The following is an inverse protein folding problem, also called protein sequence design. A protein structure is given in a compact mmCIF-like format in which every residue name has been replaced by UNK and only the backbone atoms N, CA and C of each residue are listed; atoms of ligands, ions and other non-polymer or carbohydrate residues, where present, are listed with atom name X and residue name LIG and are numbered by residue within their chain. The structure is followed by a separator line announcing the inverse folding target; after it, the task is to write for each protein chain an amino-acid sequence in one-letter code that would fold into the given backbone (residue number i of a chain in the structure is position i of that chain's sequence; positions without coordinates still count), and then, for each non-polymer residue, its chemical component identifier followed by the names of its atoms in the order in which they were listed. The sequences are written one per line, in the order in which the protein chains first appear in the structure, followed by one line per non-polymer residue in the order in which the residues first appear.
data_IF_441201955401
#
_entry.id   IF_441201955401
#
_cell.length_a   1.000
_cell.length_b   1.000
_cell.length_c   1.000
_cell.angle_alpha   90.00
_cell.angle_beta   90.00
_cell.angle_gamma   90.00
#
_symmetry.space_group_name_H-M   'P 1'
#
loop_
_entity.id
_entity.type
_entity.pdbx_description
1 polymer ?
#
# COMPACT_ATOMS: atom_id res chain seq x y z
N UNK A 1 2.81 4.48 -23.08
CA UNK A 1 2.83 5.52 -21.98
C UNK A 1 4.30 5.94 -22.99
N UNK A 2 4.77 7.23 -21.41
CA UNK A 2 6.12 7.79 -22.20
C UNK A 2 7.25 7.70 -21.55
N UNK A 3 8.41 7.62 -22.60
CA UNK A 3 9.68 7.39 -21.48
C UNK A 3 10.06 7.77 -19.97
N UNK A 4 9.08 9.19 -19.72
CA UNK A 4 9.48 9.77 -18.62
C UNK A 4 8.85 8.99 -17.35
N UNK A 5 7.51 8.64 -17.74
CA UNK A 5 6.67 8.03 -17.19
C UNK A 5 7.74 6.56 -16.44
N UNK A 6 7.99 6.28 -17.63
CA UNK A 6 8.58 4.51 -17.21
C UNK A 6 10.39 5.21 -16.17
N UNK A 7 10.65 5.94 -16.35
CA UNK A 7 11.66 6.45 -15.63
C UNK A 7 11.26 7.07 -14.06
N UNK A 8 9.86 7.13 -13.90
CA UNK A 8 9.58 7.60 -12.82
C UNK A 8 9.17 6.11 -11.77
N UNK A 9 8.84 5.18 -12.40
CA UNK A 9 8.23 3.92 -12.19
C UNK A 9 9.39 3.36 -11.50
N UNK A 10 11.06 2.93 -12.41
CA UNK A 10 12.38 2.37 -11.88
C UNK A 10 12.70 3.44 -11.09
N UNK A 11 12.68 4.57 -10.53
CA UNK A 11 13.13 5.37 -9.51
C UNK A 11 12.01 5.15 -8.51
N UNK A 12 10.86 4.59 -8.50
CA UNK A 12 10.12 3.77 -7.27
C UNK A 12 11.12 2.73 -7.35
N UNK A 13 10.78 1.83 -8.01
CA UNK A 13 11.29 0.19 -7.61
C UNK A 13 12.80 0.75 -7.18
N UNK A 14 13.67 1.24 -7.84
CA UNK A 14 15.15 1.05 -7.36
C UNK A 14 15.51 1.84 -5.40
N UNK A 15 14.24 2.68 -5.31
CA UNK A 15 13.98 2.75 -3.87
C UNK A 15 13.86 1.98 -3.13
N UNK A 16 12.95 0.88 -3.46
CA UNK A 16 13.17 -0.30 -2.22
C UNK A 16 14.17 -0.98 -2.67
N UNK A 17 14.83 -1.02 -4.25
CA UNK A 17 16.04 -2.62 -4.31
C UNK A 17 17.01 -1.68 -3.50
N UNK A 18 17.72 -0.28 -3.20
CA UNK A 18 18.42 0.11 -2.76
C UNK A 18 18.29 0.05 -1.41
N UNK A 19 17.25 0.47 -0.25
CA UNK A 19 16.73 -0.34 0.93
C UNK A 19 16.64 -1.75 1.12
N UNK A 20 16.27 -2.36 0.37
CA UNK A 20 16.62 -3.97 -0.07
C UNK A 20 17.96 -3.96 0.31
N UNK A 21 18.89 -3.81 -0.41
CA UNK A 21 20.46 -3.39 -0.04
C UNK A 21 21.35 -2.88 1.30
N UNK A 22 20.58 -1.85 1.89
CA UNK A 22 20.81 -1.49 2.52
C UNK A 22 20.74 -2.39 4.09
N UNK A 23 19.64 -3.04 3.85
CA UNK A 23 18.94 -3.50 5.02
C UNK A 23 19.44 -4.92 5.13
N UNK A 24 20.05 -5.58 4.03
CA UNK A 24 21.10 -6.34 3.60
C UNK A 24 22.00 -6.25 4.68
N UNK A 25 22.62 -5.07 4.27
CA UNK A 25 24.03 -4.91 4.58
C UNK A 25 24.14 -4.67 6.28
N UNK A 26 23.01 -3.90 6.64
CA UNK A 26 22.71 -3.95 8.02
C UNK A 26 22.80 -5.66 9.09
N UNK A 27 21.95 -6.27 8.20
CA UNK A 27 21.81 -7.81 8.70
C UNK A 27 23.21 -8.72 8.62
N UNK A 28 23.58 -8.13 7.72
CA UNK A 28 25.60 -8.69 7.50
C UNK A 28 26.16 -8.49 9.06
N UNK A 29 26.33 -7.26 9.08
CA UNK A 29 27.09 -6.22 9.92
C UNK A 29 26.57 -6.79 11.69
N UNK A 30 25.31 -6.61 11.90
CA UNK A 30 24.60 -6.01 12.79
C UNK A 30 24.43 -7.56 13.79
N UNK A 31 24.13 -8.07 13.13
CA UNK A 31 23.37 -10.13 13.54
C UNK A 31 22.21 -9.94 13.73
N UNK A 32 21.83 -8.88 14.25
CA UNK A 32 20.37 -8.43 14.52
C UNK A 32 19.68 -8.47 12.92
N UNK A 33 18.45 -8.38 13.12
CA UNK A 33 17.44 -7.92 11.83
C UNK A 33 17.52 -6.45 12.25
N UNK A 34 17.16 -5.98 10.67
CA UNK A 34 17.14 -4.30 11.23
C UNK A 34 14.95 -3.87 11.48
N UNK A 35 15.03 -3.35 11.94
CA UNK A 35 13.40 -2.16 11.87
C UNK A 35 12.46 -3.46 12.80
N UNK A 36 11.51 -3.84 12.34
CA UNK A 36 10.35 -4.59 13.88
C UNK A 36 10.83 -5.96 13.93
N UNK A 37 12.18 -6.53 13.63
CA UNK A 37 12.86 -7.68 14.24
C UNK A 37 14.15 -7.47 14.85
N UNK A 38 14.26 -6.07 14.91
CA UNK A 38 15.56 -5.43 15.89
C UNK A 38 16.04 -6.14 17.31
N UNK A 39 15.07 -7.05 17.98
CA UNK A 39 15.28 -7.52 18.80
C UNK A 39 15.68 -8.73 18.95
N UNK A 40 15.28 -9.47 17.92
CA UNK A 40 16.14 -10.90 17.37
C UNK A 40 17.60 -10.85 16.28
N UNK A 41 18.34 -11.69 17.29
CA UNK A 41 19.65 -11.92 16.45
C UNK A 41 19.59 -13.07 15.84
N UNK A 42 19.63 -12.70 14.47
CA UNK A 42 19.59 -13.53 13.15
C UNK A 42 20.60 -15.26 13.35
N UNK A 43 19.77 -16.76 13.40
CA UNK A 43 20.70 -17.90 13.25
C UNK A 43 21.02 -18.35 11.82
N UNK A 44 19.90 -17.49 10.86
CA UNK A 44 20.67 -18.23 9.18
C UNK A 44 21.63 -17.75 8.71
N UNK A 45 22.24 -18.67 8.13
CA UNK A 45 23.81 -18.21 7.40
C UNK A 45 23.84 -16.63 6.28
N UNK A 46 25.15 -15.99 6.31
CA UNK A 46 25.56 -15.07 5.78
C UNK A 46 25.12 -15.04 4.19
N UNK A 47 25.39 -16.56 3.83
CA UNK A 47 24.65 -17.07 2.45
C UNK A 47 23.35 -17.25 1.85
N UNK A 48 22.10 -17.25 2.77
CA UNK A 48 21.13 -17.24 3.11
C UNK A 48 20.86 -16.12 2.79
N UNK A 49 21.07 -15.00 3.69
CA UNK A 49 20.83 -13.87 3.35
C UNK A 49 21.30 -12.84 2.35
N UNK A 50 22.27 -13.50 1.96
CA UNK A 50 22.70 -12.73 0.38
C UNK A 50 21.63 -13.46 -0.31
N UNK A 51 21.36 -14.80 -0.72
CA UNK A 51 20.21 -15.54 -1.96
C UNK A 51 18.85 -14.97 -1.32
N UNK A 52 18.21 -14.88 0.10
CA UNK A 52 17.05 -14.34 0.12
C UNK A 52 16.74 -13.08 -0.37
N UNK A 53 17.94 -11.86 -0.21
CA UNK A 53 17.58 -10.68 -0.19
C UNK A 53 17.92 -10.39 -1.95
N UNK A 54 18.72 -11.39 -2.49
CA UNK A 54 18.66 -11.04 -4.37
C UNK A 54 17.13 -12.02 -4.98
N UNK A 55 16.44 -12.51 -4.24
CA UNK A 55 15.29 -13.10 -4.93
C UNK A 55 14.48 -11.85 -4.71
N UNK A 56 14.64 -11.29 -3.25
CA UNK A 56 13.18 -10.07 -3.30
C UNK A 56 13.98 -8.81 -4.19
N UNK A 57 15.18 -9.38 -4.16
CA UNK A 57 15.14 -7.98 -5.65
C UNK A 57 14.65 -8.32 -6.80
N UNK A 58 15.28 -9.26 -7.55
CA UNK A 58 14.58 -9.92 -8.48
C UNK A 58 12.88 -10.24 -9.14
N UNK A 59 12.22 -10.33 -7.43
CA UNK A 59 10.68 -10.08 -7.27
C UNK A 59 10.48 -8.59 -7.88
N UNK A 60 11.26 -7.12 -7.95
CA UNK A 60 11.26 -5.89 -8.35
C UNK A 60 11.17 -5.99 -9.64
N UNK A 61 12.32 -6.51 -10.14
CA UNK A 61 12.41 -6.91 -11.40
C UNK A 61 11.49 -6.93 -12.41
N UNK A 62 10.98 -8.38 -11.83
CA UNK A 62 9.96 -9.06 -12.35
C UNK A 62 8.21 -8.32 -12.36
N UNK A 63 8.03 -7.49 -11.24
CA UNK A 63 6.77 -6.55 -10.69
C UNK A 63 6.77 -5.36 -11.74
N UNK A 64 8.59 -5.03 -12.46
CA UNK A 64 8.90 -3.95 -13.28
C UNK A 64 8.04 -4.87 -15.23
N UNK A 65 8.17 -6.23 -15.04
CA UNK A 65 8.31 -6.55 -16.12
C UNK A 65 6.58 -7.36 -16.50
N UNK A 66 6.14 -7.36 -15.40
CA UNK A 66 4.49 -7.67 -15.21
C UNK A 66 3.39 -6.11 -15.80
N UNK A 67 4.37 -5.19 -14.81
CA UNK A 67 3.75 -3.66 -15.24
C UNK A 67 4.05 -3.44 -17.01
N UNK A 68 4.87 -3.83 -17.25
CA UNK A 68 4.80 -3.20 -18.90
C UNK A 68 4.12 -4.25 -20.31
N UNK A 69 3.95 -5.18 -19.71
CA UNK A 69 3.03 -6.40 -20.17
C UNK A 69 1.67 -5.86 -20.00
N UNK A 70 1.33 -5.95 -19.27
CA UNK A 70 -0.10 -4.80 -18.96
C UNK A 70 -0.28 -3.55 -19.29
N UNK A 71 1.22 -2.63 -19.32
CA UNK A 71 0.63 -0.73 -19.74
C UNK A 71 0.65 -1.40 -21.02
N UNK A 72 1.23 -1.96 -21.95
CA UNK A 72 1.55 -2.36 -23.35
C UNK A 72 0.40 -2.29 -24.05
N UNK A 73 -1.02 -2.79 -23.47
CA UNK A 73 -2.54 -2.89 -24.43
C UNK A 73 -3.64 -2.43 -23.60
N UNK A 74 -4.37 -2.00 -24.11
CA UNK A 74 -5.63 -1.01 -23.18
C UNK A 74 -6.97 -1.88 -23.68
N UNK A 75 -7.47 -2.29 -22.04
CA UNK A 75 -9.13 -2.77 -22.34
C UNK A 75 -9.65 -2.01 -21.33
N UNK A 76 -10.84 -1.58 -22.02
CA UNK A 76 -11.74 -0.98 -21.59
C UNK A 76 -13.63 -2.12 -21.65
N UNK A 77 -13.99 -1.42 -20.36
CA UNK A 77 -15.50 -2.78 -20.27
C UNK A 77 -15.96 -1.89 -21.59
N UNK A 78 -16.23 -0.69 -22.26
CA UNK A 78 -17.07 -0.75 -23.49
C UNK A 78 -16.28 0.58 -23.80
N UNK A 79 -15.61 0.19 -25.11
CA UNK A 79 -14.85 1.36 -26.00
C UNK A 79 -15.65 2.53 -26.21
N UNK A 80 -16.80 2.56 -26.02
CA UNK A 80 -17.86 3.48 -26.76
C UNK A 80 -18.37 4.37 -25.21
N UNK A 81 -17.87 3.79 -24.43
CA UNK A 81 -18.05 4.92 -23.14
C UNK A 81 -17.29 5.71 -22.43
N UNK A 82 -17.55 6.81 -22.44
CA UNK A 82 -16.53 8.08 -21.60
C UNK A 82 -16.63 8.09 -19.78
N UNK A 83 -15.66 8.84 -19.19
CA UNK A 83 -16.69 8.69 -18.05
C UNK A 83 -15.98 10.16 -17.86
N UNK A 84 -16.96 10.96 -17.38
CA UNK A 84 -17.09 12.55 -16.92
C UNK A 84 -17.64 12.56 -15.83
N UNK A 85 -16.50 13.63 -14.99
CA UNK A 85 -16.63 13.98 -13.61
C UNK A 85 -17.32 14.98 -13.99
N UNK A 86 -17.97 15.30 -13.15
CA UNK A 86 -18.43 17.12 -12.54
C UNK A 86 -17.46 17.38 -11.69
N UNK A 87 -17.01 18.49 -11.58
CA UNK A 87 -15.87 18.83 -11.20
C UNK A 87 -16.06 19.37 -9.75
N UNK A 88 -17.33 20.24 -10.02
CA UNK A 88 -17.88 21.00 -9.01
C UNK A 88 -18.72 19.78 -7.97
N UNK A 89 -19.56 19.15 -8.34
CA UNK A 89 -19.99 18.16 -7.08
C UNK A 89 -19.22 17.53 -6.57
N UNK A 90 -18.02 16.64 -7.48
CA UNK A 90 -17.36 15.93 -6.93
C UNK A 90 -16.27 16.48 -5.74
N UNK A 91 -15.80 17.84 -5.89
CA UNK A 91 -15.11 18.70 -4.68
C UNK A 91 -16.08 18.92 -4.09
N UNK A 92 -17.31 19.43 -3.95
CA UNK A 92 -17.84 19.56 -2.68
C UNK A 92 -18.14 18.27 -1.80
N UNK A 93 -19.01 17.15 -2.52
CA UNK A 93 -18.92 16.21 -1.74
C UNK A 93 -17.86 15.27 -1.61
N UNK A 94 -16.84 15.46 -1.73
CA UNK A 94 -15.34 14.94 -1.57
C UNK A 94 -15.01 15.56 -0.11
N UNK A 95 -15.16 17.41 -0.03
CA UNK A 95 -15.07 18.32 1.07
C UNK A 95 -15.71 17.71 2.03
N UNK A 96 -17.43 17.47 1.71
CA UNK A 96 -17.92 17.00 2.74
C UNK A 96 -17.25 15.39 3.63
N UNK A 97 -17.08 14.92 2.97
CA UNK A 97 -17.11 13.31 3.27
C UNK A 97 -15.52 13.53 4.10
N UNK A 98 -14.30 14.25 3.82
CA UNK A 98 -13.46 14.49 4.60
C UNK A 98 -13.49 15.05 5.86
N UNK A 99 -14.66 16.16 6.43
CA UNK A 99 -14.79 16.71 7.17
C UNK A 99 -15.37 15.71 8.16
N UNK A 100 -15.91 14.91 7.34
CA UNK A 100 -17.16 13.69 8.52
C UNK A 100 -16.25 12.92 8.89
N UNK A 101 -15.34 11.78 8.09
CA UNK A 101 -14.19 11.21 8.42
C UNK A 101 -13.40 11.90 9.60
N UNK A 102 -12.91 13.21 9.01
CA UNK A 102 -12.00 13.82 10.99
C UNK A 102 -12.74 13.79 12.04
N UNK A 103 -14.36 14.12 11.59
CA UNK A 103 -15.12 14.41 12.82
C UNK A 103 -15.72 13.13 13.50
N UNK A 104 -15.52 12.22 12.73
CA UNK A 104 -16.00 10.90 13.40
C UNK A 104 -14.58 10.14 14.06
N UNK A 105 -13.32 10.20 13.24
CA UNK A 105 -12.05 10.12 13.85
C UNK A 105 -11.75 10.57 15.30
N UNK A 106 -12.18 11.97 15.20
CA UNK A 106 -11.77 12.84 16.57
C UNK A 106 -13.01 12.35 17.44
N UNK A 107 -13.89 12.30 17.05
CA UNK A 107 -15.22 11.70 18.54
C UNK A 107 -14.95 10.59 19.34
N UNK A 108 -14.41 9.81 18.02
CA UNK A 108 -14.93 8.11 18.05
C UNK A 108 -13.16 7.31 18.19
N UNK A 109 -12.43 8.24 17.86
CA UNK A 109 -11.19 7.22 18.28
C UNK A 109 -10.85 6.38 17.17
N UNK A 110 -12.07 5.64 16.18
CA UNK A 110 -12.09 4.73 15.64
C UNK A 110 -11.08 5.00 13.89
N UNK A 111 -10.27 4.33 13.69
CA UNK A 111 -9.74 4.55 12.63
C UNK A 111 -7.82 5.00 12.68
N UNK A 112 -8.09 5.48 14.01
CA UNK A 112 -6.70 6.35 14.55
C UNK A 112 -5.79 4.36 15.06
N UNK A 113 -4.37 4.43 14.50
CA UNK A 113 -2.92 3.66 14.55
C UNK A 113 -3.07 3.28 15.81
N UNK A 114 -3.65 2.03 16.90
CA UNK A 114 -2.84 1.96 18.11
C UNK A 114 -2.01 0.97 18.34
N UNK A 115 -1.60 0.93 19.46
CA UNK A 115 -0.34 -0.28 19.91
C UNK A 115 -0.95 -1.49 20.67
N UNK A 116 -1.96 -1.18 21.66
CA UNK A 116 -2.69 -1.95 22.43
C UNK A 116 -3.85 -2.54 21.64
N UNK A 117 -4.42 -3.92 21.93
CA UNK A 117 -5.73 -4.22 21.51
C UNK A 117 -6.78 -3.59 22.33
N UNK A 118 -6.45 -3.21 23.54
CA UNK A 118 -7.46 -2.62 24.40
C UNK A 118 -7.62 -1.28 24.83
N UNK A 119 -7.25 -0.59 23.08
CA UNK A 119 -7.15 0.76 23.00
C UNK A 119 -7.97 0.64 21.94
N UNK A 120 -8.16 -0.01 21.06
CA UNK A 120 -9.00 -0.53 19.93
C UNK A 120 -10.66 0.10 20.11
N UNK A 121 -11.01 1.16 19.50
CA UNK A 121 -12.34 2.39 19.55
C UNK A 121 -13.03 1.50 18.45
N UNK A 122 -14.72 1.11 18.68
CA UNK A 122 -15.48 0.83 18.18
C UNK A 122 -16.86 2.15 18.30
N UNK A 123 -17.31 1.36 16.79
CA UNK A 123 -18.69 2.08 16.64
C UNK A 123 -19.45 1.40 15.79
N UNK A 124 -20.94 2.09 15.94
CA UNK A 124 -21.92 0.93 15.12
C UNK A 124 -21.67 1.83 13.89
N UNK A 125 -21.32 3.13 13.97
CA UNK A 125 -20.74 3.53 12.13
C UNK A 125 -19.95 3.17 11.43
N UNK A 126 -19.00 2.16 12.14
CA UNK A 126 -17.46 2.36 11.76
C UNK A 126 -18.09 1.30 10.31
N UNK A 127 -18.86 0.52 9.86
CA UNK A 127 -18.87 -0.09 8.55
C UNK A 127 -19.17 1.15 7.16
N UNK A 128 -20.27 2.22 8.06
CA UNK A 128 -20.93 3.32 7.07
C UNK A 128 -19.33 4.11 6.53
N UNK A 129 -18.37 4.35 7.64
CA UNK A 129 -17.57 4.84 7.44
C UNK A 129 -15.84 4.29 6.94
N UNK A 130 -16.09 2.76 6.90
CA UNK A 130 -15.12 2.36 6.21
C UNK A 130 -15.60 2.37 4.59
N UNK A 131 -16.83 1.99 4.53
CA UNK A 131 -17.40 2.33 3.05
C UNK A 131 -17.39 3.39 2.11
N UNK A 132 -17.24 4.69 2.81
CA UNK A 132 -16.90 6.12 2.46
C UNK A 132 -15.98 6.79 3.11
N UNK A 133 -14.84 5.70 3.42
CA UNK A 133 -13.28 6.24 3.30
C UNK A 133 -12.97 6.47 1.96
N UNK A 134 -12.43 7.82 2.36
CA UNK A 134 -11.56 8.20 0.62
C UNK A 134 -10.08 7.55 0.50
N UNK A 135 -9.67 6.96 1.12
CA UNK A 135 -8.62 6.27 0.23
C UNK A 135 -9.24 4.29 -0.15
N UNK A 136 -8.74 4.40 -1.52
CA UNK A 136 -7.54 4.85 -2.08
C UNK A 136 -8.24 5.71 -2.82
N UNK A 137 -9.40 6.38 -3.30
CA UNK A 137 -10.00 6.83 -4.45
C UNK A 137 -9.73 8.04 -4.38
N UNK A 138 -9.44 8.90 -3.48
CA UNK A 138 -8.40 9.84 -3.61
C UNK A 138 -7.04 10.55 -4.48
N UNK A 139 -6.26 9.16 -4.56
CA UNK A 139 -5.11 9.15 -5.67
C UNK A 139 -5.54 9.46 -6.86
N UNK A 140 -7.28 9.06 -7.24
CA UNK A 140 -7.80 8.72 -8.53
C UNK A 140 -8.23 10.14 -8.92
N UNK A 141 -8.89 10.94 -8.06
CA UNK A 141 -9.39 12.08 -7.76
C UNK A 141 -8.35 13.13 -8.18
N UNK A 142 -7.15 12.73 -7.50
CA UNK A 142 -5.77 13.66 -7.43
C UNK A 142 -5.67 13.71 -9.23
N UNK A 143 -4.84 12.50 -9.52
CA UNK A 143 -4.55 12.51 -11.09
C UNK A 143 -5.79 13.26 -11.86
N UNK A 144 -7.02 12.96 -12.13
CA UNK A 144 -8.06 13.54 -12.65
C UNK A 144 -7.51 14.75 -12.86
N UNK A 145 -7.99 15.82 -11.42
CA UNK A 145 -7.87 16.95 -11.39
C UNK A 145 -6.41 17.55 -11.75
N UNK A 146 -5.21 16.91 -11.22
CA UNK A 146 -3.74 17.65 -11.66
C UNK A 146 -3.38 17.18 -12.40
N UNK A 147 -3.90 16.51 -13.60
CA UNK A 147 -3.14 16.09 -14.84
C UNK A 147 -4.10 17.24 -15.89
N UNK A 148 -5.47 17.70 -15.66
CA UNK A 148 -5.69 19.11 -16.20
C UNK A 148 -5.19 19.67 -16.88
N UNK A 149 -5.25 20.15 -18.10
CA UNK A 149 -3.71 20.90 -18.78
C UNK A 149 -4.24 22.71 -17.95
N UNK A 150 -5.63 22.46 -17.29
CA UNK A 150 -5.73 24.53 -17.33
C UNK A 150 -5.22 24.10 -15.75
N UNK A 151 -4.87 23.13 -15.08
CA UNK A 151 -4.99 23.08 -13.70
C UNK A 151 -3.95 23.83 -12.86
N UNK A 152 -4.20 24.68 -12.06
CA UNK A 152 -3.90 25.25 -11.10
C UNK A 152 -4.44 25.23 -9.64
N UNK A 153 -3.18 24.85 -8.51
CA UNK A 153 -3.37 24.92 -7.18
C UNK A 153 -4.42 26.34 -6.82
N UNK A 154 -4.00 27.74 -7.34
CA UNK A 154 -4.48 28.82 -6.91
C UNK A 154 -6.23 28.52 -7.45
N UNK A 155 -6.27 28.44 -8.54
CA UNK A 155 -7.95 28.21 -9.70
C UNK A 155 -8.73 27.19 -9.00
N UNK A 156 -7.75 26.25 -8.23
CA UNK A 156 -8.25 25.03 -8.00
C UNK A 156 -8.63 24.94 -6.29
N UNK A 157 -9.01 26.21 -5.78
CA UNK A 157 -8.78 26.06 -4.31
C UNK A 157 -9.66 24.69 -3.36
N UNK A 158 -10.67 24.65 -3.85
CA UNK A 158 -11.48 23.54 -3.53
C UNK A 158 -10.96 22.37 -3.59
N UNK A 159 -10.54 21.65 -4.32
CA UNK A 159 -9.21 20.94 -4.79
C UNK A 159 -7.99 20.39 -3.95
N UNK A 160 -7.62 22.12 -3.47
CA UNK A 160 -6.35 21.97 -2.89
C UNK A 160 -6.51 21.73 -1.31
N UNK A 161 -7.70 22.50 -0.82
CA UNK A 161 -8.35 22.33 0.40
C UNK A 161 -8.89 20.60 1.05
N UNK A 162 -9.47 20.25 -0.05
CA UNK A 162 -9.03 18.40 0.06
C UNK A 162 -8.17 17.82 0.21
N UNK A 163 -6.98 18.14 -0.90
CA UNK A 163 -5.37 17.32 -0.35
C UNK A 163 -5.31 17.70 0.93
N UNK A 164 -5.23 19.21 1.51
CA UNK A 164 -5.09 19.22 3.13
C UNK A 164 -5.24 18.85 3.79
N UNK A 165 -6.91 18.36 3.57
CA UNK A 165 -7.61 18.24 5.05
C UNK A 165 -7.50 16.51 4.57
N UNK A 166 -7.55 15.59 3.52
CA UNK A 166 -6.96 14.28 3.50
C UNK A 166 -5.55 13.81 4.08
N UNK A 167 -4.43 15.36 3.80
CA UNK A 167 -3.22 14.96 4.53
C UNK A 167 -3.12 14.98 6.35
N UNK A 168 -4.31 16.19 6.82
CA UNK A 168 -4.12 16.34 8.11
C UNK A 168 -5.29 15.13 8.48
N UNK A 169 -5.92 14.33 7.82
CA UNK A 169 -6.83 13.12 8.09
C UNK A 169 -5.76 12.00 8.52
N UNK A 170 -5.12 12.17 7.30
CA UNK A 170 -4.39 10.67 7.65
C UNK A 170 -3.10 10.66 8.93
N UNK A 171 -2.63 11.69 8.69
CA UNK A 171 -1.60 12.68 10.32
C UNK A 171 -2.39 12.12 11.56
N UNK A 172 -3.95 12.49 11.56
CA UNK A 172 -4.45 12.14 12.62
C UNK A 172 -4.70 10.70 13.40
N UNK A 173 -4.76 10.01 11.67
CA UNK A 173 -4.61 8.36 12.07
C UNK A 173 -3.26 7.68 12.47
N UNK A 174 -2.33 8.71 12.36
CA UNK A 174 -1.37 8.08 12.53
C UNK A 174 -0.18 7.34 11.47
N UNK A 175 -0.89 7.92 10.42
CA UNK A 175 -0.06 7.04 8.91
C UNK A 175 0.79 8.15 8.22
N UNK A 176 1.89 8.06 7.88
CA UNK A 176 2.85 9.02 6.78
C UNK A 176 3.15 8.36 5.70
N UNK A 177 3.10 6.88 5.09
CA UNK A 177 3.45 6.58 4.13
C UNK A 177 2.80 7.07 3.00
N UNK A 178 1.12 7.26 2.64
CA UNK A 178 0.63 8.09 2.29
C UNK A 178 1.02 8.88 1.34
N UNK A 179 2.36 9.78 1.45
CA UNK A 179 2.66 10.90 1.67
C UNK A 179 3.85 11.10 0.22
N UNK A 180 4.64 9.82 0.34
CA UNK A 180 5.27 9.12 -0.08
C UNK A 180 4.66 8.81 -2.22
N UNK A 181 3.12 8.28 -1.85
CA UNK A 181 2.27 7.77 -2.47
C UNK A 181 2.07 8.97 -3.20
N UNK A 182 1.73 10.33 -2.57
CA UNK A 182 0.99 11.48 -3.66
C UNK A 182 2.54 12.74 -3.95
N UNK A 183 3.46 12.22 -2.76
CA UNK A 183 4.95 12.93 -4.20
C UNK A 183 5.18 12.30 -5.45
N UNK A 184 4.91 10.69 -5.37
CA UNK A 184 5.52 10.28 -6.95
C UNK A 184 4.06 10.42 -7.64
N UNK A 185 2.70 10.67 -7.10
CA UNK A 185 1.79 10.91 -8.05
C UNK A 185 2.06 12.45 -8.65
N UNK A 186 2.36 13.19 -7.59
CA UNK A 186 2.86 14.75 -8.37
C UNK A 186 3.81 14.75 -9.77
N UNK A 187 5.01 13.75 -9.22
CA UNK A 187 6.10 13.44 -9.94
C UNK A 187 5.60 13.05 -11.47
N UNK A 188 4.45 12.27 -11.19
CA UNK A 188 4.18 11.42 -12.50
C UNK A 188 3.10 12.55 -13.41
N UNK A 189 2.24 13.38 -12.82
CA UNK A 189 1.61 14.06 -13.33
C UNK A 189 2.42 15.38 -14.08
N UNK A 190 3.45 15.93 -13.00
CA UNK A 190 4.29 16.73 -13.46
C UNK A 190 5.56 16.84 -15.00
N UNK A 191 5.80 15.39 -14.80
CA UNK A 191 6.86 15.14 -15.68
C UNK A 191 6.42 14.43 -17.26
N UNK A 192 5.40 14.07 -16.85
CA UNK A 192 4.72 13.28 -18.19
C UNK A 192 5.43 13.50 -18.98
N UNK A 193 5.79 14.71 -19.77
CA UNK A 193 5.97 15.29 -20.94
C UNK A 193 7.67 15.51 -21.11
N UNK A 194 8.05 15.45 -20.09
CA UNK A 194 9.78 15.53 -19.67
C UNK A 194 10.64 14.60 -19.29
N UNK A 195 11.49 14.39 -20.00
CA UNK A 195 12.52 13.49 -20.24
C UNK A 195 13.94 13.99 -18.44
N UNK A 196 13.32 13.68 -17.70
CA UNK A 196 14.38 14.05 -16.85
C UNK A 196 15.50 12.68 -16.38
N UNK A 197 16.12 12.10 -16.41
CA UNK A 197 17.32 11.34 -16.27
C UNK A 197 17.30 11.77 -14.58
N UNK A 198 17.60 12.41 -14.16
CA UNK A 198 17.72 12.97 -13.05
C UNK A 198 17.08 12.50 -11.79
N UNK A 199 15.72 12.30 -12.59
CA UNK A 199 15.16 11.40 -11.40
C UNK A 199 15.12 10.33 -10.78
N UNK A 200 16.29 9.52 -11.85
CA UNK A 200 16.79 8.11 -11.30
C UNK A 200 17.74 8.34 -9.39
N UNK A 201 18.14 9.46 -10.00
CA UNK A 201 18.57 9.83 -8.18
C UNK A 201 17.91 9.99 -7.31
N UNK A 202 16.38 10.56 -7.31
CA UNK A 202 15.56 10.75 -6.48
C UNK A 202 15.29 9.83 -5.25
N UNK A 203 15.65 8.40 -5.56
CA UNK A 203 15.85 7.55 -4.58
C UNK A 203 16.78 8.04 -3.68
N UNK A 204 18.03 8.07 -3.82
CA UNK A 204 18.86 8.52 -2.98
C UNK A 204 18.93 9.55 -2.42
N UNK A 205 18.05 10.64 -2.65
CA UNK A 205 17.59 11.81 -1.92
C UNK A 205 16.53 11.50 -0.77
N UNK A 206 15.32 10.62 -1.12
CA UNK A 206 14.32 10.30 -0.13
C UNK A 206 14.90 9.33 0.60
N UNK A 207 15.98 8.20 0.74
CA UNK A 207 16.60 7.32 1.54
C UNK A 207 17.38 8.41 2.47
N UNK A 208 18.59 9.38 2.45
CA UNK A 208 19.26 9.96 2.84
C UNK A 208 18.35 11.51 3.80
N UNK A 209 17.84 12.25 2.81
CA UNK A 209 16.60 13.42 2.68
C UNK A 209 15.43 13.10 4.04
N UNK A 210 15.03 11.48 3.51
CA UNK A 210 13.71 11.13 4.22
C UNK A 210 14.26 10.74 5.58
N UNK A 211 15.49 9.89 5.47
CA UNK A 211 15.28 9.63 6.68
C UNK A 211 15.94 10.70 8.03
N UNK A 212 16.47 11.50 7.47
CA UNK A 212 16.68 12.87 8.41
C UNK A 212 15.40 13.36 8.43
N UNK A 213 14.03 13.44 7.78
CA UNK A 213 12.22 13.83 8.55
C UNK A 213 12.45 12.57 9.40
N UNK A 214 12.39 11.53 9.11
CA UNK A 214 11.96 10.19 9.31
C UNK A 214 12.55 10.16 10.87
N UNK A 215 13.32 10.71 11.21
CA UNK A 215 13.81 11.24 12.86
C UNK A 215 13.09 11.41 13.29
N UNK A 216 12.38 12.56 13.10
CA UNK A 216 11.49 13.55 13.95
C UNK A 216 9.78 12.83 13.89
N UNK A 217 9.16 12.50 12.05
CA UNK A 217 8.02 11.87 12.04
C UNK A 217 7.74 11.08 13.25
N UNK A 218 8.90 9.39 13.20
CA UNK A 218 8.79 8.70 13.97
C UNK A 218 8.50 8.74 15.57
N UNK A 219 8.87 10.33 16.44
CA UNK A 219 8.85 10.77 17.65
C UNK A 219 6.83 10.70 17.41
N UNK A 220 6.98 11.91 16.62
CA UNK A 220 5.42 12.59 16.52
C UNK A 220 4.58 11.30 16.21
N UNK A 221 4.71 10.62 15.20
CA UNK A 221 4.17 9.49 14.78
C UNK A 221 3.36 8.49 15.83
N UNK A 222 4.30 8.25 16.74
CA UNK A 222 3.80 7.31 18.03
C UNK A 222 3.48 7.60 19.32
N UNK A 223 3.95 9.44 19.79
CA UNK A 223 3.17 10.51 20.13
C UNK A 223 1.58 10.44 19.78
N UNK A 224 1.66 10.48 18.77
CA UNK A 224 -0.09 11.21 18.05
C UNK A 224 -0.44 9.72 18.75
N UNK A 225 0.48 8.02 18.38
CA UNK A 225 -0.74 6.89 18.93
C UNK A 225 -0.42 6.62 20.29
N UNK A 226 0.40 7.13 21.33
CA UNK A 226 -0.31 7.48 22.64
C UNK A 226 1.28 6.47 23.25
N UNK A 227 1.94 6.26 22.45
CA UNK A 227 3.33 6.01 23.21
C UNK A 227 4.47 6.94 22.77
N UNK A 228 5.25 7.16 24.13
CA UNK A 228 6.51 7.91 24.23
C UNK A 228 7.63 6.82 23.58
N UNK A 229 8.32 7.15 22.31
CA UNK A 229 9.46 6.94 22.18
C UNK A 229 10.77 8.01 22.24
N UNK A 230 11.76 7.13 22.46
CA UNK A 230 13.01 7.72 22.36
C UNK A 230 13.06 8.32 21.23
N UNK A 231 14.07 9.60 21.04
CA UNK A 231 14.43 10.17 19.77
C UNK A 231 15.44 9.92 18.94
N UNK A 232 14.87 9.39 17.70
CA UNK A 232 16.16 8.46 17.04
C UNK A 232 16.83 9.75 16.60
N UNK A 233 18.30 8.96 16.30
CA UNK A 233 19.58 9.73 15.58
C UNK A 233 19.29 9.69 14.46
N UNK A 234 19.97 10.46 13.85
CA UNK A 234 20.04 10.66 11.98
C UNK A 234 20.04 9.19 11.43
N UNK A 235 21.46 8.08 12.06
CA UNK A 235 21.43 6.97 11.43
C UNK A 235 20.23 5.74 11.60
N UNK A 236 20.07 5.97 13.03
CA UNK A 236 18.42 5.34 13.59
C UNK A 236 17.16 5.51 12.34
N UNK A 237 17.36 7.41 12.48
CA UNK A 237 16.40 7.52 11.37
C UNK A 237 16.19 7.08 9.65
N UNK A 238 17.71 6.86 9.09
CA UNK A 238 18.03 5.95 7.93
C UNK A 238 17.72 4.69 7.80
N UNK A 239 18.11 3.81 8.60
CA UNK A 239 17.91 2.85 9.26
C UNK A 239 16.23 1.66 9.16
N UNK A 240 15.90 2.98 9.90
CA UNK A 240 14.40 2.48 10.19
C UNK A 240 13.38 2.81 8.64
N UNK A 241 13.63 3.90 8.16
CA UNK A 241 13.16 4.13 7.03
C UNK A 241 13.47 3.18 5.94
N UNK A 242 14.84 2.61 5.67
CA UNK A 242 15.08 1.64 4.68
C UNK A 242 14.89 0.31 5.39
N UNK A 243 14.52 0.25 6.29
CA UNK A 243 13.95 -0.93 6.71
C UNK A 243 12.23 -1.14 6.24
N UNK A 244 11.55 0.00 6.75
CA UNK A 244 10.32 0.30 5.98
C UNK A 244 10.00 0.35 5.03
N UNK A 245 11.16 0.59 4.11
CA UNK A 245 10.89 0.85 2.47
C UNK A 245 11.69 -0.23 1.97
N UNK A 246 11.75 -1.71 2.96
CA UNK A 246 12.04 -2.90 2.39
C UNK A 246 10.97 -3.71 3.04
N UNK A 247 10.83 -4.54 2.00
CA UNK A 247 10.49 -6.03 3.04
C UNK A 247 11.37 -7.40 3.92
N UNK A 248 12.57 -7.25 3.13
CA UNK A 248 13.79 -7.85 3.22
C UNK A 248 13.85 -8.50 5.07
N UNK A 249 13.86 -7.49 6.04
CA UNK A 249 14.14 -7.75 7.17
C UNK A 249 13.07 -8.95 7.68
N UNK A 250 11.66 -8.87 7.11
CA UNK A 250 10.93 -9.50 7.69
C UNK A 250 10.64 -11.10 7.06
N UNK A 251 11.07 -10.81 5.55
CA UNK A 251 11.10 -12.23 4.85
C UNK A 251 12.47 -12.90 4.72
N UNK A 252 13.53 -12.15 5.64
CA UNK A 252 14.68 -12.89 6.14
C UNK A 252 13.84 -14.01 7.72
N UNK A 253 13.22 -12.95 8.71
CA UNK A 253 13.13 -13.75 9.51
C UNK A 253 11.67 -14.79 9.19
N UNK A 254 10.62 -14.86 8.32
CA UNK A 254 9.83 -15.32 7.99
C UNK A 254 10.79 -16.80 7.73
N UNK A 255 11.74 -16.99 7.06
CA UNK A 255 12.68 -17.97 6.77
C UNK A 255 13.22 -18.76 7.58
N UNK A 256 13.86 -17.77 8.51
CA UNK A 256 14.44 -18.18 9.50
C UNK A 256 13.08 -19.20 10.56
N UNK A 257 11.82 -18.68 10.83
CA UNK A 257 10.78 -18.82 11.37
C UNK A 257 10.00 -20.42 10.46
N UNK A 258 10.24 -20.54 9.06
CA UNK A 258 9.29 -21.34 8.36
C UNK A 258 8.79 -22.48 8.83
N UNK A 259 9.28 -23.18 9.43
CA UNK A 259 8.39 -24.09 9.86
C UNK A 259 7.42 -24.00 10.76
N UNK A 260 7.69 -22.99 12.03
CA UNK A 260 6.94 -22.23 12.68
C UNK A 260 5.88 -21.84 12.41
N UNK A 261 5.88 -20.89 11.23
CA UNK A 261 4.95 -20.15 10.21
C UNK A 261 4.19 -21.24 9.55
N UNK A 262 4.05 -22.00 9.01
CA UNK A 262 3.91 -23.69 7.78
C UNK A 262 2.99 -24.11 9.22
N UNK A 263 2.90 -24.48 10.82
CA UNK A 263 2.87 -25.09 11.28
C UNK A 263 1.80 -23.85 11.86
N UNK A 264 1.57 -23.18 12.38
CA UNK A 264 0.52 -21.62 12.85
C UNK A 264 -0.19 -21.63 11.93
N UNK A 265 0.26 -21.46 10.58
CA UNK A 265 -0.80 -21.90 9.76
C UNK A 265 -2.02 -22.34 9.66
N UNK A 266 -1.68 -23.92 9.60
CA UNK A 266 -2.05 -25.02 9.29
C UNK A 266 -2.79 -25.37 10.63
N UNK A 267 -2.55 -24.93 11.94
CA UNK A 267 -3.26 -25.12 13.61
C UNK A 267 -4.83 -24.41 13.59
N UNK A 268 -5.43 -23.45 12.56
CA UNK A 268 -6.46 -22.95 12.21
C UNK A 268 -7.35 -23.50 11.78
N UNK A 269 -6.98 -25.12 10.67
CA UNK A 269 -7.52 -25.89 9.72
C UNK A 269 -8.58 -25.28 8.99
N UNK A 270 -8.26 -24.36 8.07
CA UNK A 270 -9.05 -23.44 7.02
C UNK A 270 -8.20 -23.52 5.79
N UNK A 271 -8.92 -24.22 5.35
CA UNK A 271 -8.61 -24.09 3.74
C UNK A 271 -8.72 -23.01 3.01
N UNK A 272 -7.84 -22.36 1.77
CA UNK A 272 -8.11 -21.06 1.27
C UNK A 272 -8.15 -20.11 1.49
N UNK A 273 -7.81 -19.67 3.24
CA UNK A 273 -7.85 -18.82 4.35
C UNK A 273 -7.06 -16.99 3.55
N UNK A 274 -6.07 -16.84 2.64
CA UNK A 274 -5.90 -16.33 1.99
C UNK A 274 -6.50 -15.65 1.35
N UNK A 275 -7.26 -16.55 0.16
CA UNK A 275 -8.08 -15.90 -0.73
C UNK A 275 -9.74 -15.79 0.13
N UNK A 276 -9.88 -16.39 1.17
CA UNK A 276 -11.55 -15.44 1.86
C UNK A 276 -11.28 -14.18 2.59
N UNK A 277 -9.72 -14.07 2.48
CA UNK A 277 -9.05 -12.55 3.40
C UNK A 277 -9.50 -11.54 2.32
N UNK A 278 -9.68 -11.44 1.18
CA UNK A 278 -10.27 -10.47 -0.04
C UNK A 278 -11.45 -9.27 0.76
N UNK A 279 -12.23 -9.80 1.12
CA UNK A 279 -13.81 -8.94 1.41
C UNK A 279 -13.99 -8.87 2.70
N UNK A 280 -12.78 -9.36 3.63
CA UNK A 280 -13.01 -9.00 5.23
C UNK A 280 -12.54 -7.77 5.74
N UNK A 281 -12.11 -6.69 4.66
CA UNK A 281 -11.76 -5.49 5.43
C UNK A 281 -13.71 -4.62 4.80
N UNK A 282 -14.29 -4.80 3.78
CA UNK A 282 -15.13 -4.52 3.33
C UNK A 282 -16.53 -4.89 3.90
N UNK A 283 -16.58 -6.53 3.91
CA UNK A 283 -17.80 -7.09 4.98
C UNK A 283 -17.90 -6.75 6.21
N UNK A 284 -18.74 -6.46 6.45
CA UNK A 284 -19.10 -6.80 7.93
C UNK A 284 -19.25 -8.49 8.47
N UNK A 285 -18.87 -8.63 9.90
CA UNK A 285 -18.41 -9.85 10.10
C UNK A 285 -20.08 -10.88 10.66
N UNK A 286 -20.87 -10.55 10.05
CA UNK A 286 -22.56 -11.01 10.20
C UNK A 286 -22.03 -11.74 8.77
N UNK A 287 -21.06 -11.62 7.55
CA UNK A 287 -21.50 -12.11 6.25
C UNK A 287 -20.07 -12.83 6.29
N UNK A 288 -18.82 -12.60 6.69
CA UNK A 288 -17.58 -13.26 6.97
C UNK A 288 -17.03 -13.58 8.08
N UNK A 289 -16.93 -14.86 8.86
CA UNK A 289 -16.02 -14.77 9.79
C UNK A 289 -14.36 -14.18 9.29
N UNK A 290 -14.08 -13.36 10.59
CA UNK A 290 -12.89 -12.49 10.33
C UNK A 290 -11.93 -12.48 11.16
N UNK A 291 -12.12 -13.82 12.09
CA UNK A 291 -11.64 -14.55 13.46
C UNK A 291 -10.61 -15.82 12.42
N UNK A 292 -9.31 -14.55 12.04
CA UNK A 292 -8.36 -16.00 11.70
C UNK A 292 -7.14 -15.31 11.11
N UNK A 293 -5.45 -15.70 11.36
CA UNK A 293 -4.69 -15.15 10.84
C UNK A 293 -4.04 -15.68 9.63
N UNK A 294 -3.93 -14.09 8.85
CA UNK A 294 -3.20 -14.36 7.21
C UNK A 294 -1.92 -14.63 7.49
N UNK A 295 -0.81 -14.98 6.71
CA UNK A 295 0.10 -15.46 6.59
C UNK A 295 1.48 -14.29 7.01
N UNK A 296 0.77 -12.64 6.75
CA UNK A 296 1.58 -11.67 7.44
C UNK A 296 1.29 -11.72 8.59
N UNK A 297 0.02 -12.03 9.55
CA UNK A 297 0.08 -12.33 10.55
C UNK A 297 1.10 -13.43 11.22
N UNK A 298 0.94 -14.48 11.00
CA UNK A 298 1.31 -15.77 10.93
C UNK A 298 3.48 -15.08 11.05
N UNK A 299 3.79 -14.68 10.68
CA UNK A 299 5.08 -14.62 10.43
C UNK A 299 5.65 -13.67 11.68
N UNK A 300 4.84 -12.42 11.85
CA UNK A 300 4.80 -11.44 13.06
C UNK A 300 4.55 -12.40 14.21
N UNK A 301 3.35 -13.09 14.26
CA UNK A 301 3.35 -14.44 15.21
C UNK A 301 4.35 -15.39 16.00
N UNK A 302 5.13 -15.74 14.92
CA UNK A 302 6.15 -16.52 15.36
C UNK A 302 6.92 -15.84 15.77
N UNK A 303 7.59 -14.50 15.98
CA UNK A 303 8.44 -13.49 16.85
C UNK A 303 7.95 -13.53 17.94
N UNK A 304 6.41 -12.97 17.97
CA UNK A 304 5.82 -12.23 19.22
C UNK A 304 4.44 -13.10 19.13
N UNK A 305 4.57 -14.28 20.06
CA UNK A 305 3.31 -14.90 20.27
C UNK A 305 1.98 -14.52 21.17
N UNK A 306 2.21 -13.45 21.95
CA UNK A 306 1.16 -12.53 21.92
C UNK A 306 0.20 -11.57 21.05
N UNK A 307 1.06 -11.43 20.13
CA UNK A 307 0.75 -10.35 19.22
C UNK A 307 -0.89 -10.57 18.94
N UNK A 308 -1.32 -9.22 18.39
CA UNK A 308 -2.72 -9.47 17.88
C UNK A 308 -3.34 -10.03 16.82
N UNK A 309 -4.14 -10.41 16.33
CA UNK A 309 -4.05 -10.63 14.87
C UNK A 309 -4.78 -9.87 13.77
N UNK A 310 -4.66 -8.25 14.19
CA UNK A 310 -4.80 -7.42 13.22
C UNK A 310 -3.40 -6.72 13.09
N UNK A 311 -2.50 -6.77 13.60
CA UNK A 311 -1.27 -5.88 13.33
C UNK A 311 0.00 -7.37 12.20
N UNK A 312 0.16 -7.10 10.93
CA UNK A 312 1.01 -7.66 9.96
C UNK A 312 2.08 -6.54 9.46
N UNK A 313 2.95 -7.82 9.40
CA UNK A 313 4.03 -6.97 8.50
C UNK A 313 4.17 -7.28 6.66
N UNK A 314 4.83 -6.72 6.18
CA UNK A 314 5.12 -7.10 4.77
C UNK A 314 6.59 -7.88 4.38
N UNK A 315 6.71 -8.66 3.63
CA UNK A 315 7.54 -10.06 3.73
C UNK A 315 7.77 -10.63 2.29
N UNK A 316 6.81 -10.14 1.94
CA UNK A 316 7.51 -10.57 -0.04
C UNK A 316 7.06 -11.61 -0.67
N UNK A 317 6.96 -11.03 -1.79
CA UNK A 317 6.09 -12.52 -2.96
C UNK A 317 7.07 -13.94 -2.56
N UNK A 318 7.90 -13.64 -2.65
CA UNK A 318 9.09 -14.96 -2.18
C UNK A 318 8.44 -15.93 -1.29
N UNK A 319 9.11 -15.30 -0.22
CA UNK A 319 8.77 -16.28 1.05
C UNK A 319 7.29 -16.51 1.31
N UNK A 320 5.90 -15.25 1.10
CA UNK A 320 4.92 -15.80 1.10
C UNK A 320 4.34 -16.85 -0.02
N UNK A 321 4.46 -16.77 -1.09
CA UNK A 321 4.42 -17.67 -1.56
C UNK A 321 4.91 -18.98 -1.33
N UNK A 322 6.16 -19.13 -1.42
CA UNK A 322 7.03 -20.23 -0.55
C UNK A 322 6.17 -20.99 0.72
N UNK A 323 5.71 -20.15 1.33
CA UNK A 323 5.16 -20.77 2.47
C UNK A 323 3.51 -21.05 2.63
N UNK A 324 3.14 -20.30 1.55
CA UNK A 324 1.52 -20.51 0.95
C UNK A 324 1.35 -22.03 0.46
N UNK A 325 2.95 -22.09 -0.31
CA UNK A 325 2.94 -23.63 -1.05
C UNK A 325 2.98 -24.59 -0.46
N UNK A 326 4.20 -24.90 0.56
CA UNK A 326 4.09 -26.06 1.84
C UNK A 326 3.04 -25.91 2.94
N UNK A 327 2.24 -25.27 3.25
CA UNK A 327 1.03 -24.81 4.21
C UNK A 327 -0.14 -25.47 3.80
N UNK A 328 -0.27 -24.92 1.97
CA UNK A 328 -1.64 -25.42 1.38
C UNK A 328 -1.68 -25.09 0.11
N UNK A 329 -1.26 -26.57 -0.69
CA UNK A 329 -0.95 -26.48 -2.66
C UNK A 329 -1.93 -25.62 -3.06
N UNK A 330 -3.99 -25.97 -2.64
CA UNK A 330 -4.72 -25.63 -3.07
C UNK A 330 -4.87 -24.12 -2.47
N UNK A 331 -4.58 -23.29 -1.85
CA UNK A 331 -4.30 -22.47 -1.14
C UNK A 331 -3.54 -21.26 -2.10
N UNK A 332 -2.74 -21.69 -2.54
CA UNK A 332 -1.47 -21.32 -3.08
C UNK A 332 -2.21 -21.24 -4.37
N UNK A 333 -2.78 -22.29 -4.96
CA UNK A 333 -3.01 -22.04 -6.82
C UNK A 333 -4.18 -21.42 -6.81
N UNK A 334 -4.98 -21.21 -6.28
CA UNK A 334 -6.52 -20.35 -5.91
C UNK A 334 -5.87 -18.78 -5.94
N UNK A 335 -5.27 -18.62 -4.95
CA UNK A 335 -4.52 -17.15 -4.63
C UNK A 335 -3.75 -17.24 -5.64
N UNK A 336 -2.68 -17.62 -6.36
CA UNK A 336 -2.24 -17.15 -7.81
C UNK A 336 -3.42 -16.80 -8.82
N UNK A 337 -4.29 -17.93 -9.09
CA UNK A 337 -5.55 -17.44 -9.86
C UNK A 337 -6.20 -16.20 -10.03
N UNK A 338 -6.42 -15.85 -8.48
CA UNK A 338 -7.59 -15.24 -8.20
C UNK A 338 -6.61 -13.53 -8.53
N UNK A 339 -4.92 -13.70 -7.72
CA UNK A 339 -4.55 -12.32 -8.35
C UNK A 339 -4.39 -11.88 -9.44
N UNK A 340 -4.10 -12.77 -10.15
CA UNK A 340 -4.12 -12.75 -11.83
C UNK A 340 -5.27 -12.26 -12.61
N UNK A 341 -6.38 -12.76 -11.98
CA UNK A 341 -7.65 -12.47 -12.28
C UNK A 341 -8.10 -10.38 -11.83
N UNK A 342 -7.83 -10.47 -10.98
CA UNK A 342 -7.68 -9.57 -10.24
C UNK A 342 -6.92 -7.81 -10.87
N UNK A 343 -5.51 -8.43 -11.10
CA UNK A 343 -4.79 -7.60 -12.13
C UNK A 343 -5.69 -7.04 -13.26
N UNK A 344 -6.10 -8.18 -13.72
CA UNK A 344 -7.09 -8.00 -15.09
C UNK A 344 -8.14 -7.14 -14.79
N UNK A 345 -9.16 -7.39 -13.57
CA UNK A 345 -10.15 -6.36 -12.85
C UNK A 345 -9.71 -4.88 -13.34
N UNK A 346 -8.39 -4.78 -12.53
CA UNK A 346 -8.14 -3.34 -11.70
C UNK A 346 -7.29 -2.58 -13.05
N UNK A 347 -6.86 -3.77 -14.27
CA UNK A 347 -6.46 -2.93 -15.44
C UNK A 347 -7.37 -2.29 -16.38
N UNK A 348 -8.88 -3.29 -16.34
CA UNK A 348 -9.99 -3.00 -16.76
C UNK A 348 -10.50 -1.58 -16.48
N UNK A 349 -10.50 -1.31 -14.79
CA UNK A 349 -10.74 -0.18 -14.48
C UNK A 349 -10.10 0.88 -14.36
N UNK A 350 -9.15 0.89 -14.31
CA UNK A 350 -7.98 2.26 -14.77
C UNK A 350 -8.27 2.37 -16.15
N UNK A 351 -8.21 1.61 -17.01
CA UNK A 351 -7.95 2.10 -18.68
C UNK A 351 -9.47 2.12 -18.77
N UNK A 352 -10.76 2.20 -17.93
CA UNK A 352 -12.03 2.43 -18.93
C UNK A 352 -12.07 3.73 -17.47
N UNK A 353 -11.57 3.87 -16.53
CA UNK A 353 -11.47 5.54 -15.59
C UNK A 353 -10.80 6.25 -16.73
N UNK A 354 -9.71 6.18 -17.70
CA UNK A 354 -9.41 6.85 -18.38
C UNK A 354 -9.75 8.25 -19.31
N UNK A 355 -9.48 9.00 -19.26
CA UNK A 355 -9.95 9.57 -20.44
C UNK A 355 -8.75 10.15 -21.48
N UNK A 356 -7.80 9.31 -21.56
CA UNK A 356 -6.51 9.58 -22.54
C UNK A 356 -5.93 8.43 -21.91
N UNK A 357 -4.68 7.73 -22.39
CA UNK A 357 -3.58 6.24 -22.59
C UNK A 357 -2.83 7.07 -21.31
N UNK A 358 -2.44 5.88 -20.29
CA UNK A 358 -1.61 6.33 -19.44
C UNK A 358 -2.11 7.22 -18.30
N UNK A 359 -3.60 7.91 -18.55
CA UNK A 359 -3.88 8.61 -17.25
C UNK A 359 -3.35 8.31 -15.88
N UNK A 360 -3.54 6.51 -15.76
CA UNK A 360 -3.94 6.13 -14.65
C UNK A 360 -2.95 5.13 -14.21
N UNK A 361 -1.88 5.01 -15.31
CA UNK A 361 -1.00 3.60 -15.25
C UNK A 361 -0.18 3.73 -13.79
N UNK A 362 0.14 4.54 -13.15
CA UNK A 362 0.86 4.69 -11.84
C UNK A 362 0.26 4.35 -10.71
N UNK A 363 -1.44 4.39 -10.58
CA UNK A 363 -2.22 3.66 -9.85
C UNK A 363 -2.37 2.14 -9.93
N UNK A 364 -2.63 1.46 -11.32
CA UNK A 364 -1.94 -0.06 -11.50
C UNK A 364 -0.79 -0.10 -11.12
N UNK A 365 0.50 0.39 -11.40
CA UNK A 365 1.50 0.17 -10.91
C UNK A 365 1.89 -0.21 -9.07
N UNK A 366 0.82 1.21 -8.82
CA UNK A 366 1.21 0.86 -7.66
C UNK A 366 0.50 -0.38 -6.47
N UNK A 367 -0.78 -1.31 -7.20
CA UNK A 367 -1.39 -2.57 -7.20
C UNK A 367 -0.31 -3.57 -7.83
N UNK A 368 0.38 -3.31 -8.69
CA UNK A 368 1.34 -4.36 -9.13
C UNK A 368 1.93 -4.40 -8.34
N UNK A 369 3.10 -3.60 -7.46
CA UNK A 369 4.14 -3.15 -7.57
C UNK A 369 3.70 -3.72 -5.33
N UNK A 370 2.51 -3.48 -4.55
CA UNK A 370 2.34 -3.88 -3.67
C UNK A 370 1.49 -5.36 -3.47
N UNK A 371 1.14 -6.25 -4.52
CA UNK A 371 0.73 -7.38 -4.68
C UNK A 371 2.59 -7.91 -4.88
N UNK A 372 3.62 -7.70 -4.99
CA UNK A 372 5.16 -8.18 -4.49
C UNK A 372 5.63 -8.08 -3.68
N UNK A 373 5.59 -6.78 -3.11
CA UNK A 373 5.93 -6.33 -1.65
C UNK A 373 4.93 -6.83 -0.53
N UNK A 374 3.54 -6.65 -0.42
CA UNK A 374 3.00 -7.03 0.74
C UNK A 374 2.38 -8.45 0.80
N UNK A 375 2.02 -8.54 -1.01
CA UNK A 375 0.87 -9.80 -1.20
C UNK A 375 0.00 -10.11 -0.93
N UNK A 376 -0.13 -10.02 0.25
CA UNK A 376 -1.97 -10.13 0.84
C UNK A 376 -2.72 -9.35 -0.06
N UNK A 377 -4.07 -10.52 -0.49
CA UNK A 377 -4.87 -9.96 -1.44
C UNK A 377 -5.64 -8.96 -0.31
N UNK A 378 -6.09 -8.93 1.03
CA UNK A 378 -6.77 -8.40 1.46
C UNK A 378 -6.52 -6.74 1.74
N UNK A 379 -4.99 -6.73 2.01
CA UNK A 379 -4.39 -5.55 1.88
C UNK A 379 -4.60 -4.80 0.43
N UNK A 380 -3.64 -5.64 -0.94
CA UNK A 380 -3.49 -4.66 -1.94
C UNK A 380 -5.09 -4.63 -2.35
N UNK A 381 -5.86 -5.88 -2.90
CA UNK A 381 -7.32 -5.57 -3.16
C UNK A 381 -8.38 -5.11 -2.45
N UNK A 382 -8.72 -5.92 -1.59
CA UNK A 382 -9.49 -5.60 -0.40
C UNK A 382 -9.58 -4.30 0.29
N UNK A 383 -8.53 -3.68 0.29
CA UNK A 383 -8.46 -2.47 1.18
C UNK A 383 -7.80 -1.63 0.01
N UNK A 384 -7.05 -1.74 -1.10
CA UNK A 384 -5.97 -1.21 -1.66
C UNK A 384 -6.68 -0.83 -3.31
N UNK A 385 -7.85 -1.92 -3.66
CA UNK A 385 -8.08 -1.54 -5.22
C UNK A 385 -9.66 -1.33 -5.19
N UNK A 386 -10.61 -2.54 -4.21
CA UNK A 386 -11.89 -2.31 -4.08
C UNK A 386 -13.07 -1.15 -3.62
N UNK A 387 -12.27 -0.37 -2.93
CA UNK A 387 -12.56 0.83 -2.64
C UNK A 387 -12.44 2.04 -3.75
N UNK A 388 -11.92 1.66 -4.69
CA UNK A 388 -12.25 2.50 -6.24
C UNK A 388 -13.90 2.30 -6.67
N UNK A 389 -13.74 1.12 -6.80
CA UNK A 389 -15.37 0.37 -7.23
C UNK A 389 -15.91 1.11 -6.38
N UNK A 390 -16.11 0.67 -5.26
CA UNK A 390 -17.40 1.09 -4.22
C UNK A 390 -17.24 2.96 -4.65
N UNK A 391 -16.19 3.28 -4.38
CA UNK A 391 -16.90 5.22 -4.67
C UNK A 391 -16.60 5.08 -5.84
N UNK A 392 -16.44 4.90 -6.90
CA UNK A 392 -17.25 5.29 -8.33
C UNK A 392 -18.64 5.00 -8.51
N UNK A 393 -18.75 3.70 -7.54
CA UNK A 393 -20.70 3.84 -7.41
C UNK A 393 -20.89 4.50 -6.48
N UNK A 394 -20.52 5.06 -5.42
CA UNK A 394 -21.40 6.02 -4.58
C UNK A 394 -20.99 7.23 -5.43
N UNK A 395 -19.85 7.77 -5.88
CA UNK A 395 -20.04 9.10 -7.18
C UNK A 395 -21.10 9.22 -8.32
N UNK A 396 -21.12 7.74 -8.56
CA UNK A 396 -22.19 7.92 -10.06
C UNK A 396 -23.19 7.87 -9.52
N UNK A 397 -24.09 7.41 -8.25
CA UNK A 397 -25.40 7.63 -7.79
C UNK A 397 -25.77 9.18 -6.82
N UNK A 398 -24.62 9.66 -6.86
CA UNK A 398 -24.90 11.09 -6.38
C UNK A 398 -24.78 12.06 -7.31
N UNK A 399 -24.65 11.58 -8.81
CA UNK A 399 -24.37 12.09 -10.32
C UNK A 399 -23.03 13.10 -10.07
N UNK A 400 -21.76 13.04 -9.62
CA UNK A 400 -20.27 12.84 -9.35
C UNK A 400 -19.92 12.73 -10.66
N UNK A 401 -19.78 11.45 -11.08
CA UNK A 401 -19.77 10.70 -11.78
C UNK A 401 -21.02 10.14 -13.28
N UNK A 402 -20.61 10.46 -14.49
CA UNK A 402 -21.36 10.09 -15.17
C UNK A 402 -20.86 9.16 -16.47
N UNK A 403 -21.53 8.01 -16.96
CA UNK A 403 -20.97 7.34 -17.99
C UNK A 403 -21.93 7.97 -19.46
N UNK A 404 -21.18 8.81 -20.45
CA UNK A 404 -21.75 9.09 -21.23
C UNK A 404 -21.37 8.00 -22.45
N UNK A 405 -22.24 7.96 -23.41
CA UNK A 405 -21.61 7.29 -24.78
C UNK A 405 -20.87 8.49 -25.71
N UNK A 406 -20.06 7.51 -26.45
CA UNK A 406 -19.37 9.08 -27.00
C UNK A 406 -19.75 9.31 -28.55
#
# INVERSE_FOLDING_TARGET
MSKSNRILIIAFLLLYIISALISMFQTLTQNNYPGELEEFTRSISTVEVILLSMLNIISFILCYFVFLVLSSFRLKLNKNINVIFNKTKINKLFFFLLIAQIFFLVTTGVGKVTTSANEIATSIYSPLFSFLKPEPFIYLFFLYFRMDKNFSYKGNILFTINIVLFIFFKILQGWTSFLLILFFLEMYARYRLKNKKIILLLPLFIIFFGGWVYQYAFVLKNEIRGNDVAPLSYYQGVEQLTSRLSMNPVSLGAYENYDTVVHLYQKENRVFKESGSLLRPILPAGFINKDFRILNNNVMTSFYPDLNPYTSSDFGVVMYYSILFNSSLPGFILLTILTILLFIIAKIYFDSMSSYNGQYDILLFFIIFYSFYTVSIENVFGQGFFPYIFSTLFFFLTGCIKFSRR
#
